data_IF_557399367938
#
_entry.id   IF_557399367938
#
_cell.length_a   1.000
_cell.length_b   1.000
_cell.length_c   1.000
_cell.angle_alpha   90.00
_cell.angle_beta   90.00
_cell.angle_gamma   90.00
#
_symmetry.space_group_name_H-M   'P 1'
#
loop_
_entity.id
_entity.type
_entity.pdbx_description
1 polymer ?
#
# COMPACT_ATOMS: atom_id res chain seq x y z
N UNK A 1 0.72 8.19 6.66
CA UNK A 1 1.37 9.31 5.58
C UNK A 1 0.77 9.99 4.99
N UNK A 2 0.30 11.41 5.28
CA UNK A 2 -0.68 11.99 4.03
C UNK A 2 -0.11 12.30 2.78
N UNK A 3 1.24 11.58 2.72
CA UNK A 3 1.77 12.19 1.52
C UNK A 3 2.45 10.77 0.32
N UNK A 4 2.26 9.92 1.27
CA UNK A 4 3.19 8.85 0.68
C UNK A 4 2.74 7.20 1.90
N UNK A 5 3.21 6.07 1.34
CA UNK A 5 2.47 4.68 1.95
C UNK A 5 3.34 4.80 3.08
N UNK A 6 3.22 3.49 3.95
CA UNK A 6 3.79 2.95 4.86
C UNK A 6 4.86 2.35 4.46
N UNK A 7 6.10 2.13 5.30
CA UNK A 7 7.18 0.95 5.46
C UNK A 7 6.34 -0.46 5.77
N UNK A 8 5.87 -1.84 5.20
CA UNK A 8 5.34 -2.59 6.53
C UNK A 8 6.22 -4.08 5.40
N UNK A 9 7.14 -4.36 6.74
CA UNK A 9 8.48 -5.66 6.44
C UNK A 9 8.66 -6.39 8.12
N UNK A 10 8.33 -7.71 7.63
CA UNK A 10 8.33 -8.33 8.87
C UNK A 10 10.36 -8.31 9.38
N UNK A 11 10.52 -7.91 10.73
CA UNK A 11 9.89 -8.99 11.82
C UNK A 11 8.75 -7.84 12.46
N UNK A 12 9.04 -6.80 12.00
CA UNK A 12 8.29 -5.55 12.82
C UNK A 12 6.68 -5.53 12.31
N UNK A 13 6.78 -5.93 10.63
CA UNK A 13 5.21 -5.23 9.95
C UNK A 13 4.71 -6.89 9.27
N UNK A 14 3.82 -7.06 9.52
CA UNK A 14 2.86 -7.88 8.78
C UNK A 14 1.67 -7.38 7.76
N UNK A 15 1.55 -7.74 6.40
CA UNK A 15 0.80 -6.76 5.54
C UNK A 15 -0.35 -7.10 5.79
N UNK A 16 -1.05 -8.42 5.91
CA UNK A 16 -2.06 -9.33 6.18
C UNK A 16 -2.91 -8.26 7.23
N UNK A 17 -2.09 -7.90 8.81
CA UNK A 17 -2.70 -7.19 9.59
C UNK A 17 -3.16 -5.51 9.11
N UNK A 18 -1.55 -5.12 8.31
CA UNK A 18 -2.09 -4.05 8.00
C UNK A 18 -3.28 -3.81 6.94
N UNK A 19 -3.40 -4.74 6.28
CA UNK A 19 -4.72 -4.80 5.33
C UNK A 19 -5.80 -5.09 6.27
N UNK A 20 -6.20 -5.57 7.14
CA UNK A 20 -6.78 -5.69 7.72
C UNK A 20 -7.13 -4.31 8.91
N UNK A 21 -6.27 -3.76 9.34
CA UNK A 21 -6.54 -2.43 9.72
C UNK A 21 -7.07 -1.21 8.95
N UNK A 22 -6.36 -0.98 7.06
CA UNK A 22 -7.12 -0.25 6.47
C UNK A 22 -8.82 -0.61 6.42
N UNK A 23 -8.92 -2.10 6.54
CA UNK A 23 -10.22 -2.58 6.40
C UNK A 23 -11.40 -1.99 7.45
N UNK A 24 -10.74 -2.28 8.81
CA UNK A 24 -11.19 -1.38 10.50
C UNK A 24 -11.63 0.13 9.90
N UNK A 25 -10.70 0.60 9.04
CA UNK A 25 -11.04 2.29 8.84
C UNK A 25 -11.73 2.30 7.71
N UNK A 26 -11.96 1.76 6.53
CA UNK A 26 -12.82 1.70 5.97
C UNK A 26 -14.45 1.98 6.43
N UNK A 27 -14.68 0.97 7.32
CA UNK A 27 -15.87 0.56 8.04
C UNK A 27 -16.30 2.15 9.38
N UNK A 28 -15.57 2.89 9.64
CA UNK A 28 -15.61 3.86 10.53
C UNK A 28 -16.15 4.95 9.81
N UNK A 29 -16.99 5.93 10.71
CA UNK A 29 -17.69 7.74 10.09
C UNK A 29 -17.02 8.54 10.96
N UNK A 30 -15.04 8.66 10.24
CA UNK A 30 -14.41 9.57 10.70
C UNK A 30 -14.51 10.55 9.78
N UNK A 31 -14.28 12.11 10.28
CA UNK A 31 -14.43 13.21 9.88
C UNK A 31 -13.10 13.87 9.40
N UNK A 32 -12.18 13.37 9.86
CA UNK A 32 -10.80 14.13 9.62
C UNK A 32 -9.79 12.89 10.14
N UNK A 33 -8.78 12.47 9.43
CA UNK A 33 -7.30 12.29 10.22
C UNK A 33 -6.23 12.98 10.19
N UNK A 34 -5.46 12.70 11.11
CA UNK A 34 -4.27 13.49 11.61
C UNK A 34 -3.10 12.67 11.48
N UNK A 35 -2.53 12.16 10.64
CA UNK A 35 -1.67 11.26 10.58
C UNK A 35 -0.29 12.35 10.53
N UNK A 36 0.96 11.42 11.41
CA UNK A 36 2.15 11.70 12.11
C UNK A 36 3.02 11.89 11.04
N UNK A 37 3.32 12.12 9.76
CA UNK A 37 3.69 13.26 8.54
C UNK A 37 2.67 13.66 7.71
N UNK A 38 2.69 14.65 6.72
CA UNK A 38 1.46 15.18 6.16
C UNK A 38 0.57 15.96 6.72
N UNK A 39 -0.57 16.89 5.59
CA UNK A 39 -1.38 17.55 6.25
C UNK A 39 -2.67 16.84 6.84
N UNK A 40 -3.85 17.50 7.24
CA UNK A 40 -4.73 16.57 7.99
C UNK A 40 -5.20 16.31 6.40
N UNK A 41 -6.38 14.79 6.31
CA UNK A 41 -6.88 14.53 5.75
C UNK A 41 -8.46 14.29 5.88
N UNK A 42 -9.26 15.02 4.95
CA UNK A 42 -10.50 15.34 4.86
C UNK A 42 -11.91 13.98 4.70
N UNK A 43 -10.87 13.85 3.19
CA UNK A 43 -12.06 13.00 2.15
C UNK A 43 -11.05 11.41 2.60
N UNK A 44 -11.48 11.17 4.08
CA UNK A 44 -11.18 10.22 4.59
C UNK A 44 -11.38 8.44 3.79
N UNK A 45 -12.47 8.57 3.57
CA UNK A 45 -12.90 7.19 3.00
C UNK A 45 -12.38 6.76 1.71
N UNK A 46 -12.20 7.59 0.88
CA UNK A 46 -11.26 8.13 -0.66
C UNK A 46 -9.90 7.52 -0.43
N UNK A 47 -9.49 8.21 0.93
CA UNK A 47 -7.80 8.05 1.13
C UNK A 47 -7.72 6.86 1.68
N UNK A 48 -7.99 5.81 2.24
CA UNK A 48 -8.16 5.00 3.00
C UNK A 48 -8.42 3.68 1.57
N UNK A 49 -9.24 3.48 0.84
CA UNK A 49 -9.53 2.85 -0.04
C UNK A 49 -8.18 2.84 -0.97
N UNK A 50 -8.00 4.17 -1.39
CA UNK A 50 -6.34 4.10 -2.25
C UNK A 50 -4.98 3.91 -1.82
N UNK A 51 -4.88 3.47 -0.52
CA UNK A 51 -4.13 2.85 0.11
C UNK A 51 -4.36 1.01 0.08
N UNK A 52 -5.65 0.72 0.13
CA UNK A 52 -6.42 -1.21 -0.10
C UNK A 52 -5.74 -1.21 -1.55
N UNK A 53 -6.57 -0.44 -2.83
CA UNK A 53 -5.87 -0.20 -3.82
C UNK A 53 -4.56 -0.37 -4.44
N UNK A 54 -3.98 0.40 -4.19
CA UNK A 54 -2.29 0.54 -4.03
C UNK A 54 -1.45 -1.09 -3.93
N UNK A 55 -2.06 -1.66 -2.68
CA UNK A 55 -1.36 -2.75 -2.40
C UNK A 55 -1.50 -3.77 -2.88
N UNK A 56 -3.05 -3.77 -3.49
CA UNK A 56 -3.68 -4.69 -4.35
C UNK A 56 -3.17 -5.17 -5.79
N UNK A 57 -3.38 -3.77 -6.40
CA UNK A 57 -2.23 -3.54 -7.55
C UNK A 57 -1.00 -3.97 -7.55
N UNK A 58 -0.14 -3.77 -6.08
CA UNK A 58 1.29 -4.47 -5.92
C UNK A 58 1.12 -5.94 -5.91
N UNK A 59 -0.30 -6.81 -5.04
CA UNK A 59 0.32 -7.56 -5.69
C UNK A 59 -0.16 -8.26 -6.67
N UNK A 60 -1.24 -7.92 -7.77
CA UNK A 60 -1.39 -8.48 -9.09
C UNK A 60 0.28 -8.01 -9.78
N UNK A 61 1.23 -7.29 -10.09
CA UNK A 61 2.08 -7.30 -10.57
C UNK A 61 2.94 -8.05 -10.15
N UNK A 62 3.26 -8.72 -8.77
CA UNK A 62 3.84 -10.04 -8.46
C UNK A 62 3.24 -10.82 -9.03
N UNK A 63 1.66 -11.23 -8.92
CA UNK A 63 0.92 -12.25 -9.73
C UNK A 63 1.74 -12.22 -11.04
N UNK A 64 1.55 -11.51 -11.84
CA UNK A 64 1.43 -11.44 -13.30
C UNK A 64 3.78 -11.56 -13.54
N UNK A 65 4.06 -11.07 -13.09
CA UNK A 65 5.96 -11.14 -12.90
C UNK A 65 6.31 -12.57 -12.76
N UNK A 66 5.42 -13.30 -11.97
CA UNK A 66 5.31 -14.77 -11.52
C UNK A 66 5.15 -15.47 -12.80
N UNK A 67 3.65 -15.69 -13.61
CA UNK A 67 3.18 -15.73 -14.37
C UNK A 67 4.06 -15.94 -15.82
N UNK A 68 4.76 -14.61 -15.93
CA UNK A 68 5.60 -14.45 -16.92
C UNK A 68 7.34 -14.84 -16.52
N UNK A 69 7.05 -15.73 -15.67
CA UNK A 69 8.83 -16.57 -15.35
C UNK A 69 9.39 -15.73 -14.57
N UNK A 70 9.07 -14.77 -13.87
CA UNK A 70 10.50 -14.38 -13.06
C UNK A 70 10.01 -14.20 -11.96
N UNK A 71 10.91 -15.21 -10.85
CA UNK A 71 11.00 -15.74 -9.61
C UNK A 71 11.58 -15.50 -8.56
N UNK A 72 12.58 -14.39 -9.07
CA UNK A 72 13.74 -13.53 -7.93
C UNK A 72 13.04 -12.03 -7.82
N UNK A 73 13.05 -11.75 -6.56
CA UNK A 73 12.42 -10.37 -6.76
C UNK A 73 13.67 -9.29 -6.68
N UNK A 74 15.23 -9.39 -6.88
CA UNK A 74 15.67 -8.42 -8.19
C UNK A 74 15.42 -8.28 -9.63
N UNK A 75 14.83 -9.41 -9.95
CA UNK A 75 14.31 -9.32 -11.55
C UNK A 75 12.76 -9.00 -11.38
N UNK A 76 12.06 -8.64 -10.43
CA UNK A 76 10.57 -7.86 -10.83
C UNK A 76 10.92 -6.53 -10.22
N UNK A 77 11.43 -6.18 -9.12
CA UNK A 77 11.31 -4.86 -9.01
C UNK A 77 11.66 -3.87 -10.26
N UNK A 78 12.57 -4.00 -11.20
CA UNK A 78 12.56 -3.12 -12.17
C UNK A 78 11.25 -2.85 -13.60
N UNK A 79 10.38 -3.99 -13.04
CA UNK A 79 9.49 -4.20 -14.02
C UNK A 79 8.03 -3.68 -13.28
N UNK A 80 8.38 -3.75 -12.12
CA UNK A 80 7.16 -3.18 -11.01
C UNK A 80 7.39 -1.48 -10.75
N UNK A 81 8.64 -1.14 -10.39
CA UNK A 81 8.60 0.18 -10.03
C UNK A 81 9.46 1.24 -11.05
N UNK A 82 8.74 1.45 -12.17
CA UNK A 82 9.02 1.93 -13.32
C UNK A 82 9.25 3.51 -13.20
N UNK A 83 8.42 3.92 -12.65
CA UNK A 83 7.61 5.22 -12.52
C UNK A 83 8.58 6.03 -10.96
N UNK A 84 9.20 5.49 -10.35
CA UNK A 84 9.69 5.47 -9.19
C UNK A 84 11.32 6.18 -9.44
N UNK A 85 11.92 7.41 -8.58
CA UNK A 85 13.41 7.97 -8.88
C UNK A 85 13.87 6.67 -8.12
N UNK A 86 15.31 5.99 -8.50
CA UNK A 86 16.09 5.59 -7.86
C UNK A 86 16.70 6.27 -6.27
#
# INVERSE_FOLDING_TARGET
>A
MGWSTSVIGPPDGDMTAYMESLEKLQQRDDQVYWPTHGTAIREVQPFVQAFIDHRLEREQQILACLKDGLTRIPDMVPVMYTTTDP
#
